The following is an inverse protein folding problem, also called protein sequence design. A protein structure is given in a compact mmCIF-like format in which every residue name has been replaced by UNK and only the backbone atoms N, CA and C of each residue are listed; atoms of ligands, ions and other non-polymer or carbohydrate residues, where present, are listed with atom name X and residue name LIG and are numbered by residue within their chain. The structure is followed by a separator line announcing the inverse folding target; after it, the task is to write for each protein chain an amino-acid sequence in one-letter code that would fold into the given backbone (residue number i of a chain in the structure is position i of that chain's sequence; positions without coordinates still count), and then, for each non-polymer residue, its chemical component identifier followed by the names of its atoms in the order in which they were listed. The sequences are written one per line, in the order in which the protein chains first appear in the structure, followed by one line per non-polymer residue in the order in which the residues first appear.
data_IF_145636745456
#
_entry.id   IF_145636745456
#
_cell.length_a   1.000
_cell.length_b   1.000
_cell.length_c   1.000
_cell.angle_alpha   90.00
_cell.angle_beta   90.00
_cell.angle_gamma   90.00
#
_symmetry.space_group_name_H-M   'P 1'
#
loop_
_entity.id
_entity.type
_entity.pdbx_description
1 polymer ?
#
# COMPACT_ATOMS: atom_id res chain seq x y z
N UNK A 1 4.68 0.71 -3.97
CA UNK A 1 4.59 -0.69 -3.16
C UNK A 1 2.93 -0.12 -2.37
N UNK A 2 2.40 -1.38 -2.24
CA UNK A 2 1.08 -1.56 -1.53
C UNK A 2 1.25 -2.29 -0.50
N UNK A 3 1.34 -1.40 0.75
CA UNK A 3 1.18 -1.72 1.91
C UNK A 3 -0.22 -1.89 3.14
N UNK A 4 -0.67 -3.11 3.07
CA UNK A 4 -2.07 -3.45 3.78
C UNK A 4 -2.56 -4.27 5.02
N UNK A 5 -2.89 -3.44 6.19
CA UNK A 5 -3.18 -3.88 7.39
C UNK A 5 -4.55 -5.02 6.93
N UNK A 6 -4.58 -6.06 7.08
CA UNK A 6 -6.10 -7.11 7.00
C UNK A 6 -6.93 -6.95 7.33
N UNK A 7 -8.34 -6.35 7.96
CA UNK A 7 -9.22 -6.99 8.56
C UNK A 7 -9.31 -8.30 9.08
N UNK A 8 -9.77 -8.99 10.45
CA UNK A 8 -9.86 -10.26 10.59
C UNK A 8 -11.03 -10.52 9.74
N UNK A 9 -11.39 -12.05 9.26
CA UNK A 9 -12.71 -12.31 8.56
C UNK A 9 -13.69 -11.98 9.56
N UNK A 10 -15.18 -12.08 9.15
CA UNK A 10 -16.07 -12.23 9.89
C UNK A 10 -16.34 -13.09 10.38
N UNK A 11 -15.84 -14.04 10.78
CA UNK A 11 -16.23 -15.49 11.08
C UNK A 11 -14.79 -16.12 11.80
N UNK A 12 -13.94 -16.39 11.90
CA UNK A 12 -12.93 -16.47 12.66
C UNK A 12 -12.51 -15.45 13.54
N UNK A 13 -12.41 -14.19 13.29
CA UNK A 13 -12.14 -12.70 13.58
C UNK A 13 -10.43 -12.89 14.04
N UNK A 14 -9.82 -13.60 13.81
CA UNK A 14 -8.69 -14.38 13.96
C UNK A 14 -8.61 -14.38 15.71
N UNK A 15 -9.98 -14.97 16.27
CA UNK A 15 -9.70 -14.92 17.65
C UNK A 15 -9.54 -16.64 18.13
N UNK A 16 -9.19 -17.33 17.68
CA UNK A 16 -8.45 -19.04 17.51
C UNK A 16 -7.54 -19.00 17.54
N UNK A 17 -6.59 -20.09 16.93
CA UNK A 17 -5.23 -20.25 16.42
C UNK A 17 -5.01 -19.66 15.34
N UNK A 18 -3.53 -18.98 14.96
CA UNK A 18 -3.13 -19.22 13.84
C UNK A 18 -2.47 -19.99 12.82
N UNK A 19 -2.76 -21.61 13.04
CA UNK A 19 -2.28 -22.76 12.64
C UNK A 19 -2.97 -22.62 11.10
N UNK A 20 -4.17 -22.21 10.44
CA UNK A 20 -4.90 -22.20 9.22
C UNK A 20 -3.76 -21.15 8.58
N UNK A 21 -3.85 -19.80 9.49
CA UNK A 21 -3.02 -18.97 8.57
C UNK A 21 -1.56 -19.40 7.99
N UNK A 22 -1.19 -20.30 9.38
CA UNK A 22 0.54 -20.33 9.17
C UNK A 22 0.75 -21.10 7.90
N UNK A 23 -0.41 -22.28 7.75
CA UNK A 23 -0.46 -23.42 7.23
C UNK A 23 -0.57 -23.20 5.44
N UNK A 24 -1.46 -21.84 5.56
CA UNK A 24 -1.67 -20.78 4.14
C UNK A 24 -0.34 -20.54 3.34
N UNK A 25 0.60 -19.84 4.75
CA UNK A 25 1.63 -19.44 4.52
C UNK A 25 2.17 -20.16 3.48
N UNK A 26 2.90 -21.91 4.39
CA UNK A 26 3.55 -22.94 3.66
C UNK A 26 3.23 -23.17 2.48
N UNK A 27 2.07 -22.76 1.64
CA UNK A 27 1.53 -23.47 0.27
C UNK A 27 3.12 -23.40 -0.68
N UNK A 28 4.00 -22.24 -0.43
CA UNK A 28 4.62 -22.65 -1.70
C UNK A 28 6.07 -23.21 -1.35
N UNK A 29 5.78 -23.92 0.03
CA UNK A 29 7.13 -24.78 0.51
C UNK A 29 6.57 -26.21 -0.18
N UNK A 30 5.76 -26.89 0.10
CA UNK A 30 5.18 -28.11 0.07
C UNK A 30 5.70 -29.02 -1.13
N UNK A 31 6.33 -28.12 -2.51
CA UNK A 31 6.25 -29.53 -3.23
C UNK A 31 8.20 -28.68 -3.61
N UNK A 32 8.44 -27.77 -2.29
CA UNK A 32 10.24 -27.65 -2.54
C UNK A 32 11.11 -28.92 -2.09
N UNK A 33 12.43 -29.00 -2.63
CA UNK A 33 13.23 -29.55 -1.42
C UNK A 33 13.80 -28.43 -0.34
N UNK A 34 13.67 -29.27 1.29
CA UNK A 34 14.22 -28.39 2.20
C UNK A 34 15.33 -27.23 2.04
N UNK A 35 16.23 -27.61 1.62
CA UNK A 35 17.56 -26.39 1.07
C UNK A 35 16.65 -25.07 0.16
N UNK A 36 15.37 -25.15 -0.11
CA UNK A 36 14.60 -24.45 -1.27
C UNK A 36 13.75 -23.73 -1.05
N UNK A 37 13.33 -23.90 0.53
CA UNK A 37 12.13 -23.75 1.30
C UNK A 37 12.52 -22.31 1.99
N UNK A 38 11.63 -21.27 1.86
CA UNK A 38 11.29 -20.07 2.69
C UNK A 38 11.19 -19.97 3.84
N UNK A 39 11.60 -19.69 4.51
CA UNK A 39 11.12 -19.73 6.27
C UNK A 39 11.09 -18.23 6.39
N UNK A 40 10.09 -18.47 7.94
CA UNK A 40 9.23 -17.47 8.14
C UNK A 40 11.03 -16.35 8.62
N UNK A 41 10.56 -15.11 8.90
CA UNK A 41 11.40 -14.39 9.30
C UNK A 41 11.09 -13.45 10.80
N UNK A 42 11.86 -12.82 11.23
CA UNK A 42 11.47 -11.78 12.21
C UNK A 42 12.82 -10.91 12.27
N UNK A 43 12.87 -9.91 13.86
CA UNK A 43 13.75 -8.95 13.56
C UNK A 43 14.80 -9.50 14.57
N UNK A 44 14.39 -10.97 15.33
CA UNK A 44 15.71 -11.74 15.80
C UNK A 44 16.07 -12.89 15.09
N UNK A 45 15.36 -13.50 13.80
CA UNK A 45 15.86 -14.93 13.11
C UNK A 45 15.42 -14.85 12.17
N UNK A 46 16.05 -15.35 10.58
CA UNK A 46 15.25 -15.35 9.19
C UNK A 46 15.54 -16.85 9.36
N UNK A 47 15.42 -17.80 10.06
CA UNK A 47 15.11 -19.46 9.97
C UNK A 47 14.17 -19.75 11.01
N UNK A 48 12.69 -19.66 10.81
CA UNK A 48 11.92 -19.48 11.42
C UNK A 48 10.98 -20.70 10.52
N UNK A 49 10.84 -21.89 11.43
CA UNK A 49 9.66 -22.92 10.71
C UNK A 49 8.11 -22.37 10.90
N UNK A 50 7.25 -23.14 10.08
CA UNK A 50 6.02 -22.66 10.63
C UNK A 50 5.40 -23.57 11.73
N UNK A 51 5.90 -24.49 12.12
CA UNK A 51 5.83 -24.91 13.56
C UNK A 51 6.17 -24.46 15.09
N UNK A 52 7.28 -23.57 14.65
CA UNK A 52 7.96 -22.85 15.78
C UNK A 52 6.90 -21.27 15.57
N UNK A 53 6.84 -20.73 13.98
CA UNK A 53 6.15 -19.65 14.07
C UNK A 53 4.35 -19.76 14.96
N UNK A 54 3.36 -20.91 14.41
CA UNK A 54 2.65 -21.06 15.03
C UNK A 54 2.34 -20.91 16.60
N UNK A 55 3.25 -22.11 16.99
CA UNK A 55 3.41 -22.09 18.14
C UNK A 55 3.65 -21.19 19.29
N UNK A 56 4.44 -20.12 19.24
CA UNK A 56 5.17 -19.00 19.82
C UNK A 56 3.99 -17.85 19.38
N UNK A 57 3.38 -17.84 18.61
CA UNK A 57 2.42 -16.84 17.97
C UNK A 57 0.76 -17.09 19.10
N UNK A 58 0.59 -18.75 19.00
CA UNK A 58 -0.51 -18.64 19.84
C UNK A 58 -0.06 -18.92 21.18
N UNK A 59 0.89 -19.11 22.27
CA UNK A 59 1.41 -18.71 23.19
C UNK A 59 0.99 -17.84 23.81
N UNK A 60 1.26 -16.47 22.32
CA UNK A 60 1.49 -15.34 22.86
C UNK A 60 -0.11 -14.39 23.07
N UNK A 61 -0.62 -15.05 23.93
CA UNK A 61 -2.54 -14.43 24.48
C UNK A 61 -2.71 -13.82 25.17
N UNK A 62 -1.37 -13.89 26.28
CA UNK A 62 -1.53 -12.70 27.70
C UNK A 62 -3.44 -12.95 28.36
N UNK A 63 -3.88 -12.11 28.40
CA UNK A 63 -5.37 -11.83 29.48
C UNK A 63 -6.05 -11.60 27.59
N UNK A 64 -6.12 -12.26 26.73
CA UNK A 64 -7.29 -11.93 25.71
C UNK A 64 -8.38 -13.13 25.69
N UNK A 65 -9.13 -12.61 25.78
CA UNK A 65 -10.48 -13.55 25.79
C UNK A 65 -10.51 -14.38 24.59
N UNK A 66 -11.64 -15.45 24.68
CA UNK A 66 -11.98 -16.12 23.42
C UNK A 66 -12.44 -15.84 22.35
N UNK A 67 -13.03 -14.54 22.69
CA UNK A 67 -13.17 -13.74 21.29
C UNK A 67 -13.03 -12.49 20.54
N UNK A 68 -11.68 -12.23 21.79
CA UNK A 68 -11.10 -11.27 21.24
C UNK A 68 -9.75 -11.91 19.76
N UNK A 69 -9.86 -11.02 19.27
CA UNK A 69 -8.41 -10.84 17.90
C UNK A 69 -7.18 -11.11 18.81
N UNK A 70 -6.44 -11.89 18.09
CA UNK A 70 -5.15 -12.97 19.19
C UNK A 70 -4.08 -11.92 18.06
N UNK A 71 -4.32 -12.11 16.80
CA UNK A 71 -3.68 -11.87 15.63
C UNK A 71 -3.76 -11.02 14.33
N UNK A 72 -3.10 -10.27 13.85
CA UNK A 72 -3.37 -9.07 12.39
C UNK A 72 -2.75 -9.83 11.44
N UNK A 73 -3.10 -9.69 10.15
CA UNK A 73 -2.28 -9.78 9.18
C UNK A 73 -2.26 -8.66 8.43
N UNK A 74 -0.57 -8.49 7.89
CA UNK A 74 -0.17 -7.63 7.10
C UNK A 74 0.12 -8.29 5.44
N UNK A 75 0.00 -7.14 4.36
CA UNK A 75 1.15 -7.38 3.27
C UNK A 75 2.04 -6.36 3.01
N UNK A 76 3.36 -6.74 2.54
CA UNK A 76 3.58 -5.79 1.57
C UNK A 76 3.90 -6.29 0.51
N UNK A 77 3.84 -5.40 -0.80
CA UNK A 77 3.56 -5.34 -2.16
C UNK A 77 4.21 -4.69 -2.53
N UNK A 78 5.98 -4.89 -2.95
CA UNK A 78 6.50 -4.07 -3.67
C UNK A 78 5.58 -3.86 -5.40
N UNK A 79 5.72 -3.02 -5.74
CA UNK A 79 5.78 -2.77 -7.50
C UNK A 79 6.77 -3.61 -8.45
N UNK A 80 6.28 -4.51 -9.21
CA UNK A 80 7.17 -4.28 -10.27
C UNK A 80 8.70 -3.91 -10.45
N UNK A 81 8.49 -2.19 -10.29
CA UNK A 81 9.62 -1.54 -10.57
C UNK A 81 10.37 -0.92 -9.07
N UNK A 82 9.77 -1.67 -8.23
CA UNK A 82 10.60 -1.34 -6.65
C UNK A 82 11.05 -3.12 -6.30
N UNK A 83 10.51 -3.88 -6.91
CA UNK A 83 11.22 -4.99 -7.02
C UNK A 83 12.52 -5.20 -7.61
N UNK A 84 12.75 -4.84 -9.59
CA UNK A 84 13.37 -4.58 -9.93
C UNK A 84 14.85 -3.50 -9.16
N UNK A 85 14.07 -2.80 -8.78
CA UNK A 85 15.28 -1.81 -7.97
C UNK A 85 16.32 -2.41 -6.81
N UNK A 86 15.37 -3.37 -6.24
CA UNK A 86 16.02 -4.09 -5.27
C UNK A 86 16.66 -5.41 -6.26
N UNK A 87 16.51 -5.42 -7.37
CA UNK A 87 17.58 -6.90 -8.44
C UNK A 87 16.51 -7.88 -7.88
N UNK A 88 15.57 -7.85 -7.50
CA UNK A 88 14.86 -9.16 -6.76
C UNK A 88 15.15 -9.83 -5.06
N UNK A 89 16.54 -9.23 -4.77
CA UNK A 89 16.74 -9.72 -3.90
C UNK A 89 15.45 -9.66 -2.90
N UNK A 90 15.65 -10.87 -1.77
CA UNK A 90 14.58 -11.46 -1.03
C UNK A 90 15.56 -10.74 0.23
N UNK A 91 16.56 -10.86 0.44
CA UNK A 91 17.44 -10.14 1.70
C UNK A 91 17.03 -9.00 2.31
N UNK A 92 17.39 -8.27 0.86
CA UNK A 92 17.21 -6.58 1.00
C UNK A 92 15.60 -6.45 1.68
N UNK A 93 14.50 -7.26 0.84
CA UNK A 93 12.84 -7.10 1.24
C UNK A 93 12.72 -7.49 2.52
N UNK A 94 13.58 -8.68 3.08
CA UNK A 94 13.81 -9.06 4.58
C UNK A 94 13.86 -7.87 5.53
N UNK A 95 15.03 -7.36 5.37
CA UNK A 95 15.55 -6.13 5.61
C UNK A 95 14.80 -4.84 5.91
N UNK A 96 13.96 -4.45 5.05
CA UNK A 96 13.32 -3.71 4.06
C UNK A 96 11.85 -3.62 5.83
N UNK A 97 11.33 -5.15 5.41
CA UNK A 97 10.22 -5.52 6.51
C UNK A 97 10.64 -5.04 7.88
N UNK A 98 11.70 -5.49 7.95
CA UNK A 98 12.59 -4.76 9.83
C UNK A 98 12.24 -3.56 10.27
N UNK A 99 12.58 -2.86 9.41
CA UNK A 99 12.40 -1.26 9.57
C UNK A 99 10.93 -0.99 9.43
N UNK A 100 10.13 -1.71 8.54
CA UNK A 100 8.57 -1.58 8.66
C UNK A 100 7.93 -1.82 9.90
N UNK A 101 8.52 -2.62 10.68
CA UNK A 101 8.13 -3.47 11.55
C UNK A 101 8.12 -2.29 13.25
N UNK A 102 9.36 -1.60 12.79
CA UNK A 102 10.15 -0.39 14.05
C UNK A 102 9.48 0.57 13.62
N UNK A 103 8.30 1.04 12.45
CA UNK A 103 7.71 1.94 12.05
C UNK A 103 6.23 1.90 12.61
N UNK A 104 6.01 0.64 12.59
CA UNK A 104 4.55 -0.16 13.12
C UNK A 104 4.47 -0.19 14.66
N UNK A 105 5.93 -0.55 15.55
CA UNK A 105 5.90 0.02 17.05
C UNK A 105 5.81 1.02 16.86
N UNK A 106 6.41 2.30 16.62
CA UNK A 106 6.52 3.55 16.69
C UNK A 106 5.15 4.43 16.49
N UNK A 107 4.14 3.43 15.34
CA UNK A 107 2.91 3.89 15.54
C UNK A 107 1.94 4.08 16.48
N UNK A 108 2.47 3.53 17.36
CA UNK A 108 1.38 2.93 18.65
C UNK A 108 1.54 3.81 19.77
N UNK A 109 3.06 4.62 19.73
CA UNK A 109 3.20 5.44 20.59
C UNK A 109 3.82 5.17 21.80
N UNK A 110 4.19 3.65 22.50
CA UNK A 110 3.96 3.33 23.27
C UNK A 110 5.31 3.25 24.20
N UNK A 111 5.55 3.64 25.55
CA UNK A 111 6.75 3.55 26.35
C UNK A 111 6.98 2.65 27.52
N UNK A 112 7.68 1.87 27.72
CA UNK A 112 7.95 0.78 28.86
C UNK A 112 8.06 1.91 29.99
N UNK A 113 8.16 1.18 31.29
CA UNK A 113 8.08 1.49 32.66
C UNK A 113 9.55 3.09 32.73
N UNK A 114 10.46 2.71 32.25
CA UNK A 114 11.64 3.19 32.31
C UNK A 114 11.87 4.28 31.56
N UNK A 115 10.51 3.86 30.56
CA UNK A 115 10.73 5.22 29.47
C UNK A 115 11.16 4.63 28.11
N UNK A 116 11.61 3.58 27.68
CA UNK A 116 12.23 2.75 26.24
C UNK A 116 10.78 2.89 25.77
N UNK A 117 11.24 3.54 24.17
CA UNK A 117 10.33 3.11 23.36
C UNK A 117 10.06 1.91 22.84
N UNK A 118 8.82 1.23 22.57
CA UNK A 118 8.27 0.14 21.79
C UNK A 118 9.08 0.67 20.66
N UNK A 119 10.04 -0.50 20.14
CA UNK A 119 10.34 -0.89 19.02
C UNK A 119 9.81 -1.91 18.15
N UNK A 120 9.96 -2.10 16.78
CA UNK A 120 9.82 -3.67 15.95
C UNK A 120 10.40 -4.46 16.76
N UNK A 121 11.51 -5.02 17.42
CA UNK A 121 12.10 -5.74 18.18
C UNK A 121 11.07 -6.45 19.37
N UNK A 122 10.67 -5.65 19.77
CA UNK A 122 9.20 -5.99 21.13
C UNK A 122 7.84 -6.24 20.63
N UNK A 123 7.96 -6.25 18.67
CA UNK A 123 6.71 -6.62 18.45
C UNK A 123 6.93 -8.28 17.84
N UNK A 124 6.23 -9.13 18.62
CA UNK A 124 6.37 -10.40 17.67
C UNK A 124 5.39 -10.73 16.72
N UNK A 125 6.13 -10.63 15.90
CA UNK A 125 6.02 -11.03 14.34
C UNK A 125 6.27 -12.20 13.66
N UNK A 126 5.87 -12.88 12.59
CA UNK A 126 6.61 -13.86 11.68
C UNK A 126 6.06 -13.26 9.71
N UNK A 127 7.07 -13.25 9.32
CA UNK A 127 6.82 -12.69 8.03
C UNK A 127 7.53 -13.55 6.86
N UNK A 128 6.84 -13.45 6.01
CA UNK A 128 7.82 -14.50 5.13
C UNK A 128 7.64 -14.01 3.70
N UNK A 129 8.76 -14.43 2.59
CA UNK A 129 8.70 -13.83 1.80
C UNK A 129 7.98 -15.29 0.72
N UNK A 130 7.14 -14.62 -0.52
CA UNK A 130 6.55 -15.10 -1.22
C UNK A 130 6.69 -14.71 -2.74
N UNK A 131 6.98 -15.73 -4.02
CA UNK A 131 7.63 -15.35 -5.25
C UNK A 131 6.18 -15.24 -6.03
N UNK A 132 4.90 -15.89 -5.78
CA UNK A 132 3.64 -16.29 -6.65
C UNK A 132 3.23 -15.52 -6.46
N UNK A 133 1.78 -14.67 -7.34
CA UNK A 133 0.71 -14.50 -7.13
C UNK A 133 -0.27 -14.49 -8.27
N UNK A 134 -1.35 -15.51 -7.95
CA UNK A 134 -2.55 -15.58 -8.44
C UNK A 134 -3.61 -14.91 -9.05
N UNK A 135 -4.39 -14.77 -10.12
CA UNK A 135 -5.15 -13.70 -10.91
C UNK A 135 -6.62 -13.86 -9.82
N UNK A 136 -7.05 -13.16 -9.10
CA UNK A 136 -7.51 -13.16 -7.90
C UNK A 136 -9.22 -12.68 -8.60
N UNK A 137 -10.54 -13.33 -8.17
CA UNK A 137 -11.21 -13.15 -8.42
C UNK A 137 -12.22 -11.57 -7.60
N UNK A 138 -12.65 -10.80 -8.86
CA UNK A 138 -12.90 -9.60 -8.35
C UNK A 138 -11.73 -8.27 -8.34
N UNK A 139 -10.86 -8.87 -9.30
CA UNK A 139 -9.17 -7.88 -9.58
C UNK A 139 -9.61 -7.66 -10.78
N UNK A 140 -10.43 -5.63 -10.32
CA UNK A 140 -10.76 -4.79 -11.32
C UNK A 140 -10.23 -4.81 -12.51
N UNK A 141 -8.45 -4.76 -12.63
CA UNK A 141 -7.39 -4.52 -13.63
C UNK A 141 -7.73 -5.73 -14.51
N UNK A 142 -8.14 -7.08 -14.27
CA UNK A 142 -8.01 -8.23 -15.41
C UNK A 142 -9.51 -8.54 -15.47
N UNK A 143 -10.53 -7.63 -15.07
CA UNK A 143 -12.23 -8.52 -14.84
C UNK A 143 -12.52 -8.33 -16.05
N UNK A 144 -12.22 -7.97 -17.04
CA UNK A 144 -12.82 -7.96 -18.64
C UNK A 144 -11.73 -9.54 -19.18
N UNK A 145 -10.16 -9.45 -19.32
CA UNK A 145 -9.66 -10.61 -19.33
C UNK A 145 -9.95 -11.90 -18.64
N UNK A 146 -10.18 -12.01 -17.57
CA UNK A 146 -10.47 -12.86 -16.68
C UNK A 146 -12.35 -13.28 -16.99
N UNK A 147 -13.04 -12.62 -17.44
CA UNK A 147 -14.65 -12.43 -17.76
C UNK A 147 -14.50 -13.22 -19.25
N UNK A 148 -13.66 -13.36 -20.33
CA UNK A 148 -13.55 -13.24 -21.51
C UNK A 148 -13.06 -14.89 -21.09
N UNK A 149 -12.04 -14.94 -20.77
CA UNK A 149 -11.15 -16.52 -20.42
C UNK A 149 -11.99 -17.35 -19.40
N UNK A 150 -13.14 -16.99 -18.30
CA UNK A 150 -14.12 -17.82 -17.72
C UNK A 150 -15.12 -18.38 -18.89
N UNK A 151 -15.97 -17.74 -20.02
CA UNK A 151 -16.45 -18.53 -20.70
C UNK A 151 -15.97 -19.32 -21.77
N UNK A 152 -14.39 -19.02 -22.42
CA UNK A 152 -13.74 -20.04 -22.87
C UNK A 152 -13.74 -21.36 -22.22
N UNK A 153 -13.23 -20.83 -21.05
CA UNK A 153 -12.98 -22.35 -19.94
C UNK A 153 -14.50 -23.23 -19.90
N UNK A 154 -14.90 -22.76 -19.54
CA UNK A 154 -16.63 -22.94 -19.60
C UNK A 154 -17.02 -23.83 -20.95
N UNK A 155 -16.99 -23.31 -22.45
CA UNK A 155 -17.34 -24.12 -23.12
C UNK A 155 -15.73 -25.07 -23.92
N UNK A 156 -14.66 -25.02 -23.22
CA UNK A 156 -13.95 -26.44 -23.13
C UNK A 156 -14.02 -27.30 -22.23
N UNK A 157 -14.47 -26.78 -21.18
CA UNK A 157 -15.42 -28.22 -20.10
C UNK A 157 -16.52 -28.59 -21.08
N UNK A 158 -17.22 -27.87 -21.60
CA UNK A 158 -18.12 -28.89 -22.28
C UNK A 158 -18.10 -29.80 -23.32
N UNK A 159 -16.94 -29.57 -24.15
CA UNK A 159 -16.39 -30.14 -25.30
C UNK A 159 -14.93 -30.52 -25.14
N UNK A 160 -14.46 -31.36 -23.74
CA UNK A 160 -13.43 -31.75 -23.24
C UNK A 160 -13.11 -33.25 -23.85
N UNK A 161 -13.93 -33.83 -24.40
CA UNK A 161 -13.86 -35.06 -25.57
C UNK A 161 -13.02 -34.84 -26.70
N UNK A 162 -13.49 -33.63 -27.09
CA UNK A 162 -13.25 -33.43 -28.43
C UNK A 162 -11.54 -32.34 -28.66
N UNK A 163 -10.66 -33.15 -28.68
CA UNK A 163 -9.41 -32.10 -28.87
C UNK A 163 -9.24 -31.02 -29.60
N UNK A 164 -9.73 -31.78 -31.39
CA UNK A 164 -9.74 -30.70 -31.87
C UNK A 164 -10.69 -28.97 -31.52
N UNK A 165 -11.76 -29.34 -31.10
CA UNK A 165 -11.97 -28.40 -30.43
C UNK A 165 -11.84 -27.25 -29.38
N UNK A 166 -11.05 -28.16 -28.55
CA UNK A 166 -10.52 -27.49 -27.22
C UNK A 166 -9.30 -26.71 -27.74
N UNK A 167 -8.49 -27.40 -28.71
CA UNK A 167 -7.29 -26.71 -29.15
C UNK A 167 -7.28 -25.44 -29.77
N UNK A 168 -8.59 -25.14 -30.46
CA UNK A 168 -9.17 -24.08 -31.52
C UNK A 168 -9.98 -22.99 -30.25
N UNK A 169 -10.39 -23.57 -28.87
CA UNK A 169 -10.72 -22.50 -27.69
C UNK A 169 -9.80 -22.47 -27.29
N UNK A 170 -8.68 -22.56 -26.77
CA UNK A 170 -7.49 -22.54 -25.92
C UNK A 170 -7.01 -21.09 -26.59
N UNK A 171 -6.56 -20.96 -28.08
CA UNK A 171 -5.96 -20.19 -29.09
C UNK A 171 -6.36 -18.91 -28.45
N UNK A 172 -7.85 -18.79 -28.08
CA UNK A 172 -8.57 -17.48 -27.98
C UNK A 172 -7.89 -17.08 -26.37
N UNK A 173 -7.82 -17.63 -25.65
CA UNK A 173 -7.30 -17.26 -24.67
C UNK A 173 -6.44 -16.29 -24.76
N UNK A 174 -6.88 -14.94 -23.76
CA UNK A 174 -6.52 -13.85 -23.66
C UNK A 174 -5.11 -14.24 -22.75
N UNK A 175 -3.63 -13.91 -22.60
CA UNK A 175 -2.50 -14.61 -22.40
C UNK A 175 -1.69 -13.09 -21.40
N UNK A 176 -1.31 -13.61 -20.59
CA UNK A 176 -0.31 -12.67 -19.61
C UNK A 176 1.06 -12.84 -20.74
N UNK A 177 2.54 -12.12 -20.28
CA UNK A 177 3.72 -11.56 -20.86
C UNK A 177 4.24 -12.98 -21.40
N UNK A 178 4.12 -14.20 -20.61
CA UNK A 178 4.77 -15.21 -20.20
C UNK A 178 3.77 -16.40 -20.90
N UNK A 179 2.92 -16.16 -21.57
CA UNK A 179 1.85 -16.77 -22.37
C UNK A 179 1.05 -17.96 -21.08
N UNK A 180 0.91 -17.65 -20.34
CA UNK A 180 -0.42 -18.02 -19.19
C UNK A 180 -1.62 -17.19 -19.49
N UNK A 181 -2.68 -18.23 -19.68
CA UNK A 181 -4.38 -17.69 -19.79
C UNK A 181 -4.34 -17.08 -18.61
N UNK A 182 -5.05 -15.84 -18.61
CA UNK A 182 -5.44 -14.78 -17.23
C UNK A 182 -7.04 -15.67 -17.22
N UNK A 183 -6.88 -16.59 -15.91
CA UNK A 183 -7.90 -17.07 -15.73
C UNK A 183 -7.63 -17.11 -14.07
N UNK A 184 -8.57 -17.31 -13.34
CA UNK A 184 -8.79 -17.01 -11.78
C UNK A 184 -7.85 -17.82 -11.36
N UNK A 185 -7.03 -17.82 -10.27
CA UNK A 185 -5.93 -18.76 -9.61
C UNK A 185 -4.99 -19.22 -10.63
N UNK A 186 -4.83 -18.52 -11.47
CA UNK A 186 -3.59 -19.15 -12.65
C UNK A 186 -2.49 -18.27 -12.18
N UNK A 187 -1.20 -18.05 -12.41
CA UNK A 187 0.04 -17.68 -11.72
C UNK A 187 -0.06 -16.23 -12.70
N UNK A 188 0.39 -14.93 -12.09
CA UNK A 188 0.51 -14.19 -12.50
C UNK A 188 2.32 -13.90 -13.56
N UNK A 189 2.24 -13.44 -14.34
CA UNK A 189 3.48 -13.05 -15.12
C UNK A 189 4.57 -12.30 -14.03
N UNK A 190 5.48 -12.21 -14.09
CA UNK A 190 7.20 -11.37 -13.59
C UNK A 190 7.22 -11.46 -12.44
N UNK A 191 8.26 -11.14 -11.96
CA UNK A 191 8.73 -11.13 -10.37
C UNK A 191 7.25 -10.78 -9.55
N UNK A 192 6.58 -11.31 -8.81
CA UNK A 192 5.78 -11.47 -7.82
C UNK A 192 5.78 -11.06 -6.18
N UNK A 193 7.57 -11.34 -6.31
CA UNK A 193 8.07 -11.08 -4.96
C UNK A 193 7.25 -10.10 -3.70
N UNK A 194 6.23 -10.35 -2.51
CA UNK A 194 6.03 -10.37 -1.77
C UNK A 194 6.32 -10.66 -0.58
N UNK A 195 5.69 -9.89 0.56
CA UNK A 195 5.66 -10.20 2.04
C UNK A 195 4.48 -10.22 2.62
N UNK A 196 4.24 -11.86 3.34
CA UNK A 196 2.99 -11.72 4.33
C UNK A 196 3.91 -11.58 5.47
N UNK A 197 3.35 -10.88 7.04
CA UNK A 197 3.35 -10.50 8.12
C UNK A 197 2.02 -11.21 8.72
N UNK A 198 2.51 -12.23 10.25
CA UNK A 198 1.63 -12.21 10.68
C UNK A 198 1.75 -11.68 12.40
N UNK A 199 0.93 -11.07 12.90
CA UNK A 199 1.84 -9.77 14.04
C UNK A 199 0.69 -10.72 15.50
N UNK A 200 1.15 -10.78 16.29
CA UNK A 200 0.61 -10.99 17.79
C UNK A 200 0.14 -9.59 17.82
N UNK A 201 -1.32 -9.55 18.68
CA UNK A 201 -1.73 -8.66 19.18
C UNK A 201 -1.13 -7.80 20.62
N UNK A 202 -0.05 -8.95 21.37
CA UNK A 202 0.76 -8.82 22.00
C UNK A 202 1.94 -8.23 22.05
N UNK A 203 2.98 -7.73 22.50
CA UNK A 203 4.29 -7.92 22.10
C UNK A 203 4.86 -8.94 23.05
N UNK A 204 5.96 -9.08 22.89
CA UNK A 204 7.01 -10.31 23.27
C UNK A 204 6.52 -10.20 24.77
N UNK A 205 6.81 -8.87 25.61
CA UNK A 205 6.91 -9.19 26.91
C UNK A 205 5.20 -9.03 27.52
N UNK A 206 3.95 -9.18 26.50
CA UNK A 206 2.81 -9.57 27.00
C UNK A 206 2.72 -8.38 27.59
N UNK A 207 3.48 -7.29 27.02
CA UNK A 207 2.75 -6.00 28.46
C UNK A 207 1.46 -5.16 27.49
N UNK A 208 1.91 -4.99 26.03
CA UNK A 208 0.95 -4.13 25.19
C UNK A 208 -0.28 -4.76 24.38
N UNK A 209 -1.38 -4.70 24.53
CA UNK A 209 -2.13 -4.91 23.68
C UNK A 209 -2.17 -3.64 22.84
N UNK A 210 -1.73 -4.37 20.88
CA UNK A 210 -1.46 -3.61 20.22
C UNK A 210 -2.19 -3.77 18.87
N UNK A 211 -3.63 -2.95 18.71
CA UNK A 211 -4.49 -3.22 17.59
C UNK A 211 -4.61 -1.92 16.72
N UNK A 212 -3.31 -2.42 15.28
CA UNK A 212 -3.45 -1.27 14.42
C UNK A 212 -4.68 -0.86 13.46
N UNK A 213 -5.90 -2.04 13.92
CA UNK A 213 -6.97 -1.31 13.27
C UNK A 213 -8.37 -0.53 14.15
N UNK A 214 -7.60 -0.22 15.55
CA UNK A 214 -8.40 1.20 16.41
C UNK A 214 -9.05 2.06 15.28
N UNK A 215 -10.27 2.60 15.81
CA UNK A 215 -10.70 3.75 15.17
C UNK A 215 -9.55 5.28 15.56
N UNK A 216 -8.97 4.81 17.23
CA UNK A 216 -8.13 6.15 17.69
C UNK A 216 -6.64 6.08 16.91
N UNK A 217 -7.03 7.57 15.82
CA UNK A 217 -5.36 7.73 14.96
C UNK A 217 -4.61 7.91 16.23
N UNK A 218 -4.56 9.23 16.88
CA UNK A 218 -3.88 9.88 17.63
C UNK A 218 -4.44 10.49 19.09
N UNK A 219 -4.12 10.43 20.06
CA UNK A 219 -5.04 10.70 21.54
C UNK A 219 -4.35 10.73 22.64
N UNK A 220 -4.09 11.69 23.27
CA UNK A 220 -4.07 11.33 25.07
C UNK A 220 -5.17 11.07 25.43
N UNK A 221 -4.57 9.77 26.15
CA UNK A 221 -5.45 9.12 27.08
C UNK A 221 -5.06 9.42 28.32
N UNK A 222 -5.73 9.54 29.40
CA UNK A 222 -5.14 9.83 30.96
C UNK A 222 -5.74 8.18 31.92
N UNK A 223 -4.41 7.49 31.85
CA UNK A 223 -4.35 6.66 32.65
C UNK A 223 -3.85 6.68 34.14
N UNK A 224 -4.41 6.58 35.51
CA UNK A 224 -3.43 7.05 36.16
C UNK A 224 -3.06 8.29 36.65
N UNK A 225 -3.67 9.16 36.67
CA UNK A 225 -2.94 10.46 36.40
C UNK A 225 -2.02 10.95 35.45
N UNK A 226 -1.32 10.08 34.53
CA UNK A 226 -0.40 10.20 33.64
C UNK A 226 -1.08 10.20 31.99
N UNK A 227 -0.53 11.29 31.10
CA UNK A 227 -1.14 10.97 29.53
C UNK A 227 -0.31 10.19 29.08
N UNK A 228 -1.24 9.01 28.22
CA UNK A 228 -0.76 8.31 27.39
C UNK A 228 -1.38 8.48 25.89
N UNK A 229 -0.53 8.87 24.90
CA UNK A 229 -0.55 8.74 23.66
C UNK A 229 -1.16 7.65 23.52
N UNK A 230 -2.13 7.47 22.65
CA UNK A 230 -2.73 5.91 22.15
C UNK A 230 -3.37 6.34 20.98
N UNK A 231 -3.44 5.23 20.01
CA UNK A 231 -4.15 5.31 18.63
C UNK A 231 -2.86 4.31 17.57
N UNK A 232 -3.17 3.96 15.71
CA UNK A 232 -2.44 3.52 15.22
C UNK A 232 -3.22 4.70 13.98
N UNK A 233 -2.29 5.33 13.40
CA UNK A 233 -2.73 5.62 12.28
C UNK A 233 -1.92 5.33 10.88
N UNK A 234 -2.75 4.78 10.39
CA UNK A 234 -2.68 3.62 9.18
C UNK A 234 -1.78 4.45 7.90
N UNK A 235 -3.10 5.59 7.54
CA UNK A 235 -2.25 6.58 6.83
C UNK A 235 -0.55 6.66 7.09
N UNK A 236 -0.73 6.82 8.15
CA UNK A 236 1.07 7.49 8.21
C UNK A 236 1.87 6.04 8.19
N UNK A 237 1.26 4.91 8.49
CA UNK A 237 2.17 3.90 8.36
C UNK A 237 2.44 3.43 7.43
N UNK A 238 1.62 3.65 6.18
CA UNK A 238 1.87 3.35 4.78
C UNK A 238 2.47 4.29 3.78
N UNK A 239 2.68 5.46 4.72
CA UNK A 239 3.15 6.75 4.06
C UNK A 239 4.93 6.59 4.03
N UNK A 240 4.92 6.15 5.53
CA UNK A 240 6.42 5.95 6.07
C UNK A 240 6.63 4.49 5.67
N UNK A 241 6.13 3.90 5.40
CA UNK A 241 6.81 2.75 4.57
C UNK A 241 7.02 2.67 3.20
N UNK A 242 6.72 3.61 2.31
CA UNK A 242 7.33 4.20 0.74
C UNK A 242 8.34 4.85 1.35
N UNK A 243 8.56 5.80 2.15
CA UNK A 243 9.19 6.90 2.60
C UNK A 243 11.06 5.87 3.25
N UNK A 244 10.67 4.94 3.83
CA UNK A 244 11.12 3.96 4.24
C UNK A 244 12.32 2.98 3.60
N UNK A 245 11.59 2.67 2.59
CA UNK A 245 11.88 1.70 0.47
C UNK A 245 12.80 2.87 0.03
N UNK A 246 12.13 4.31 0.07
CA UNK A 246 12.96 4.91 -0.65
C UNK A 246 14.15 5.53 -0.11
N UNK A 247 14.25 5.96 1.08
CA UNK A 247 15.43 6.20 1.78
C UNK A 247 16.85 5.25 1.92
N UNK A 248 16.24 3.81 1.76
CA UNK A 248 16.93 2.61 2.28
C UNK A 248 17.84 2.24 1.23
N UNK A 249 16.40 2.13 0.35
CA UNK A 249 17.11 1.93 -1.16
C UNK A 249 17.22 2.76 -2.57
N UNK A 250 17.53 4.27 -1.94
CA UNK A 250 17.91 5.27 -2.76
C UNK A 250 16.60 5.46 -4.30
N UNK A 251 15.60 4.68 -3.53
CA UNK A 251 14.73 4.38 -4.63
C UNK A 251 13.50 6.17 -5.06
N UNK A 252 13.81 6.53 -6.28
CA UNK A 252 13.11 7.82 -7.05
C UNK A 252 11.94 7.07 -7.22
N UNK A 253 11.52 7.40 -6.37
CA UNK A 253 9.31 6.70 -6.40
C UNK A 253 8.75 8.28 -7.18
N UNK A 254 8.44 7.55 -8.53
CA UNK A 254 7.35 8.81 -8.57
C UNK A 254 5.97 8.99 -8.31
N UNK A 255 5.88 10.43 -7.97
CA UNK A 255 4.44 11.05 -7.34
C UNK A 255 3.17 10.07 -7.51
N UNK A 256 2.87 10.05 -8.91
CA UNK A 256 1.91 9.19 -9.20
C UNK A 256 1.65 7.59 -8.58
N UNK A 257 2.70 7.50 -8.17
CA UNK A 257 3.12 5.97 -7.63
C UNK A 257 3.00 6.00 -6.08
N UNK A 258 2.53 7.26 -5.48
CA UNK A 258 2.86 7.65 -3.86
C UNK A 258 1.38 7.12 -3.65
N UNK A 259 1.40 6.78 -2.35
CA UNK A 259 0.38 6.42 -1.18
C UNK A 259 -0.38 7.54 -1.12
N UNK A 260 -0.07 8.85 -0.97
CA UNK A 260 -1.17 9.90 -1.17
C UNK A 260 -1.24 10.20 -2.16
N UNK A 261 -0.81 9.88 -3.72
CA UNK A 261 -1.33 10.69 -4.73
C UNK A 261 -2.48 9.45 -4.95
N UNK A 262 -2.57 8.19 -4.62
CA UNK A 262 -3.82 7.19 -4.61
C UNK A 262 -4.85 7.39 -3.55
N UNK A 263 -4.55 7.76 -2.81
CA UNK A 263 -5.40 8.69 -1.42
C UNK A 263 -6.46 9.92 -1.66
N UNK A 264 -5.39 10.60 -2.45
CA UNK A 264 -5.83 12.01 -2.81
C UNK A 264 -7.17 11.79 -4.42
N UNK A 265 -6.49 10.44 -5.09
CA UNK A 265 -7.40 10.03 -6.17
C UNK A 265 -8.61 9.45 -5.78
N UNK A 266 -8.35 8.96 -5.00
CA UNK A 266 -9.92 8.00 -4.45
C UNK A 266 -10.48 9.49 -3.64
N UNK A 267 -10.19 10.26 -2.89
CA UNK A 267 -11.30 11.33 -2.01
C UNK A 267 -12.02 12.42 -3.17
N UNK A 268 -10.48 12.66 -4.52
CA UNK A 268 -11.55 13.39 -5.52
C UNK A 268 -12.44 12.25 -5.91
N UNK A 269 -12.93 11.38 -6.37
CA UNK A 269 -13.17 10.83 -6.80
C UNK A 269 -15.02 10.49 -5.75
N UNK A 270 -14.79 10.61 -4.82
CA UNK A 270 -15.71 10.75 -3.84
C UNK A 270 -15.99 11.85 -3.19
N UNK A 271 -15.65 13.34 -3.92
CA UNK A 271 -15.96 14.57 -3.33
C UNK A 271 -17.26 15.15 -3.70
N UNK A 272 -18.14 14.96 -2.95
CA UNK A 272 -19.94 15.36 -2.91
C UNK A 272 -19.85 17.10 -3.29
N UNK A 273 -18.77 17.65 -2.74
CA UNK A 273 -19.00 19.32 -2.35
C UNK A 273 -17.70 19.97 -3.68
N UNK A 274 -17.93 20.78 -4.42
CA UNK A 274 -17.60 21.12 -5.41
C UNK A 274 -16.21 22.06 -5.11
N UNK A 275 -16.49 23.09 -4.31
CA UNK A 275 -15.10 23.75 -3.53
C UNK A 275 -14.42 22.52 -3.05
N UNK A 276 -13.87 21.74 -2.35
CA UNK A 276 -13.28 20.27 -1.89
C UNK A 276 -12.68 19.84 -3.47
N UNK A 277 -13.89 18.88 -4.10
CA UNK A 277 -13.45 18.64 -4.98
C UNK A 277 -12.39 20.07 -6.09
N UNK A 278 -12.34 20.63 -6.17
CA UNK A 278 -11.80 21.84 -6.99
C UNK A 278 -10.31 22.02 -5.88
N UNK A 279 -10.46 22.10 -4.60
CA UNK A 279 -8.96 22.37 -3.85
C UNK A 279 -8.07 21.30 -4.66
N UNK A 280 -8.93 19.70 -4.26
CA UNK A 280 -8.33 18.41 -4.37
C UNK A 280 -7.30 18.33 -5.57
N UNK A 281 -8.19 18.94 -6.70
CA UNK A 281 -7.74 18.90 -7.89
C UNK A 281 -6.64 19.75 -8.11
N UNK A 282 -6.70 20.63 -7.44
CA UNK A 282 -5.42 22.05 -7.48
C UNK A 282 -4.17 21.62 -6.68
N UNK A 283 -4.54 20.92 -5.44
CA UNK A 283 -3.30 20.63 -4.71
C UNK A 283 -2.68 19.15 -5.57
N UNK A 284 -3.41 18.29 -6.04
CA UNK A 284 -2.99 17.13 -7.30
C UNK A 284 -2.19 18.27 -8.43
N UNK A 285 -2.76 18.94 -8.94
CA UNK A 285 -2.42 19.51 -10.17
C UNK A 285 -0.56 20.66 -9.86
N UNK A 286 -0.49 20.64 -8.38
CA UNK A 286 0.41 21.52 -7.92
C UNK A 286 1.89 20.03 -7.99
N UNK A 287 1.43 18.94 -7.53
CA UNK A 287 1.97 17.82 -7.09
C UNK A 287 2.93 17.51 -8.34
N UNK A 288 2.01 17.17 -9.64
CA UNK A 288 2.35 17.09 -11.06
C UNK A 288 2.75 17.84 -11.76
N UNK A 289 2.81 18.64 -11.29
CA UNK A 289 3.59 20.28 -12.21
C UNK A 289 5.04 20.15 -11.63
N UNK A 290 5.66 19.69 -9.95
CA UNK A 290 6.74 19.70 -10.11
C UNK A 290 7.89 18.49 -10.89
N UNK A 291 6.69 17.40 -11.42
CA UNK A 291 7.25 16.37 -11.91
C UNK A 291 7.47 16.55 -13.63
N UNK A 292 6.61 17.12 -14.02
CA UNK A 292 6.49 17.42 -15.62
C UNK A 292 7.49 18.68 -15.70
N UNK A 293 8.07 19.27 -15.16
CA UNK A 293 8.59 20.32 -14.80
C UNK A 293 8.02 21.75 -15.36
N UNK A 294 7.07 21.65 -15.08
CA UNK A 294 6.43 22.97 -15.23
C UNK A 294 5.74 24.24 -14.38
N UNK A 295 6.57 23.69 -13.09
CA UNK A 295 6.88 25.14 -11.88
C UNK A 295 8.14 25.01 -12.51
N UNK A 296 8.97 24.60 -12.36
CA UNK A 296 10.37 24.70 -12.62
C UNK A 296 10.42 25.99 -14.47
N UNK A 297 9.72 25.45 -15.06
CA UNK A 297 9.70 26.38 -16.54
C UNK A 297 8.91 27.58 -16.45
N UNK A 298 7.85 27.66 -15.40
CA UNK A 298 7.09 28.51 -15.75
C UNK A 298 7.56 29.67 -13.64
N UNK A 299 7.93 28.93 -13.30
CA UNK A 299 8.12 30.05 -12.16
C UNK A 299 9.80 29.90 -11.50
N UNK A 300 10.27 29.37 -12.82
CA UNK A 300 12.11 29.18 -12.37
C UNK A 300 11.96 28.39 -10.89
N UNK A 301 11.37 27.51 -10.36
CA UNK A 301 11.38 27.04 -8.93
C UNK A 301 11.79 25.16 -9.37
N UNK A 302 13.00 25.30 -9.59
CA UNK A 302 13.47 23.77 -9.82
C UNK A 302 13.78 23.12 -8.50
N UNK A 303 12.31 22.81 -8.22
CA UNK A 303 12.02 22.01 -6.38
C UNK A 303 12.11 20.57 -6.66
N UNK A 304 12.48 19.54 -6.25
CA UNK A 304 11.97 18.09 -5.88
C UNK A 304 11.37 17.39 -4.73
N UNK A 305 10.92 18.35 -3.94
CA UNK A 305 10.19 18.53 -3.09
C UNK A 305 9.06 19.75 -2.97
N UNK A 306 7.91 19.53 -3.44
CA UNK A 306 6.86 20.41 -2.99
C UNK A 306 7.63 21.22 -1.43
N UNK A 307 7.64 20.70 -0.49
CA UNK A 307 7.85 21.54 0.76
C UNK A 307 8.96 23.00 0.64
N UNK A 308 9.70 22.61 -0.29
CA UNK A 308 10.44 23.83 -0.92
C UNK A 308 9.74 24.55 -1.87
N UNK A 309 8.83 24.63 -2.22
CA UNK A 309 7.81 25.70 -3.02
C UNK A 309 7.59 26.91 -1.95
N UNK A 310 7.45 28.13 -2.04
CA UNK A 310 7.08 29.41 -1.24
C UNK A 310 5.92 29.34 -0.85
N UNK A 311 5.54 28.79 0.02
CA UNK A 311 4.15 28.90 0.99
C UNK A 311 2.97 30.00 0.19
N UNK A 312 3.36 31.26 0.06
CA UNK A 312 2.79 32.35 -0.69
C UNK A 312 2.02 32.12 -1.85
N UNK A 313 3.61 31.27 -2.73
CA UNK A 313 2.83 30.91 -4.19
C UNK A 313 1.89 29.89 -4.04
N UNK A 314 2.42 28.85 -3.32
CA UNK A 314 1.20 27.69 -3.54
C UNK A 314 0.10 28.18 -2.91
N UNK A 315 -0.22 28.87 -2.42
CA UNK A 315 -2.03 29.77 -1.63
C UNK A 315 -2.33 30.24 -2.44
N UNK A 316 -1.62 31.20 -3.31
CA UNK A 316 -1.95 32.00 -4.83
C UNK A 316 -2.59 31.06 -5.83
N UNK A 317 -1.77 29.99 -6.52
CA UNK A 317 -1.84 28.97 -6.72
C UNK A 317 -3.09 28.24 -6.44
N UNK A 318 -3.33 27.56 -5.14
CA UNK A 318 -4.51 27.34 -4.73
C UNK A 318 -5.93 28.10 -4.67
N UNK A 319 -6.02 29.38 -4.33
CA UNK A 319 -6.69 30.51 -4.48
C UNK A 319 -7.25 30.62 -5.98
N UNK A 320 -6.55 31.15 -7.18
CA UNK A 320 -7.01 31.21 -8.03
C UNK A 320 -7.25 29.64 -8.77
N UNK A 321 -6.72 28.82 -8.70
CA UNK A 321 -7.25 27.65 -9.56
C UNK A 321 -8.57 27.06 -9.19
N UNK A 322 -9.02 27.11 -7.49
CA UNK A 322 -10.38 26.45 -7.12
C UNK A 322 -11.09 27.72 -7.57
N UNK A 323 -11.03 28.80 -8.19
CA UNK A 323 -12.18 30.00 -8.39
C UNK A 323 -12.50 29.68 -9.80
N UNK A 324 -11.06 29.49 -10.63
CA UNK A 324 -11.45 28.88 -12.10
C UNK A 324 -11.94 27.03 -12.16
N UNK A 325 -12.03 26.48 -11.51
CA UNK A 325 -12.54 25.55 -11.63
C UNK A 325 -13.52 25.40 -11.28
N UNK A 326 -13.95 26.17 -10.50
CA UNK A 326 -15.67 25.72 -9.94
C UNK A 326 -16.46 26.65 -10.85
N UNK A 327 -15.80 27.88 -10.93
CA UNK A 327 -16.43 28.70 -12.64
C UNK A 327 -16.80 27.57 -14.01
N UNK A 328 -15.49 26.64 -14.11
CA UNK A 328 -15.42 25.87 -15.27
C UNK A 328 -16.53 24.96 -14.96
N UNK A 329 -16.74 24.30 -13.56
CA UNK A 329 -17.77 23.46 -13.09
C UNK A 329 -19.66 23.64 -13.44
N UNK A 330 -19.42 25.33 -13.57
CA UNK A 330 -20.73 25.96 -13.47
C UNK A 330 -21.25 26.08 -14.75
N UNK A 331 -20.07 25.81 -15.94
CA UNK A 331 -20.51 26.05 -16.84
C UNK A 331 -20.90 24.71 -17.89
N UNK A 332 -20.58 23.39 -16.71
CA UNK A 332 -21.01 21.97 -17.75
C UNK A 332 -19.88 21.92 -18.63
N UNK A 333 -18.82 22.77 -18.34
CA UNK A 333 -18.33 22.73 -19.83
C UNK A 333 -17.11 21.51 -20.08
N UNK A 334 -17.29 19.91 -19.11
CA UNK A 334 -16.54 18.91 -19.61
C UNK A 334 -16.93 17.68 -19.41
N UNK A 335 -16.69 16.50 -20.15
CA UNK A 335 -16.70 14.93 -19.75
C UNK A 335 -15.89 14.69 -19.20
N UNK A 336 -14.42 15.11 -18.74
CA UNK A 336 -13.77 14.65 -17.79
C UNK A 336 -13.49 15.89 -16.51
N UNK A 337 -13.70 16.24 -16.08
CA UNK A 337 -13.58 17.22 -14.61
C UNK A 337 -12.54 17.21 -14.56
N UNK A 338 -11.97 15.96 -13.49
CA UNK A 338 -10.41 16.10 -13.11
C UNK A 338 -9.44 16.19 -14.16
N UNK A 339 -9.44 15.96 -15.08
CA UNK A 339 -8.45 16.08 -16.19
C UNK A 339 -8.01 17.61 -16.65
N UNK A 340 -9.89 18.31 -16.69
CA UNK A 340 -10.08 19.64 -17.23
C UNK A 340 -9.30 20.36 -16.22
N UNK A 341 -9.96 20.36 -14.73
CA UNK A 341 -9.27 21.46 -13.60
C UNK A 341 -7.76 20.93 -13.46
N UNK A 342 -7.01 20.28 -13.61
CA UNK A 342 -5.31 19.57 -13.37
C UNK A 342 -4.74 20.79 -14.75
N UNK A 343 -5.64 20.78 -15.82
CA UNK A 343 -5.24 21.72 -16.75
C UNK A 343 -4.81 23.45 -16.53
N UNK A 344 -6.43 23.40 -16.11
CA UNK A 344 -6.95 24.69 -15.34
C UNK A 344 -5.68 25.15 -14.24
N UNK A 345 -5.48 24.33 -13.42
CA UNK A 345 -4.83 24.66 -12.25
C UNK A 345 -3.08 24.63 -13.09
N UNK A 346 -2.64 24.10 -13.92
CA UNK A 346 -1.21 24.13 -14.63
C UNK A 346 -1.24 25.39 -15.26
N UNK A 347 -2.18 25.82 -15.97
CA UNK A 347 -2.36 27.31 -16.97
C UNK A 347 -2.19 28.56 -15.49
N UNK A 348 -3.32 28.21 -14.30
CA UNK A 348 -2.78 28.94 -12.98
C UNK A 348 -1.46 29.09 -13.18
N UNK A 349 -0.62 28.20 -12.60
CA UNK A 349 0.47 28.02 -12.11
C UNK A 349 1.75 28.85 -12.84
N UNK A 350 1.22 28.85 -14.21
CA UNK A 350 2.00 29.55 -15.67
C UNK A 350 2.19 30.84 -15.91
N UNK A 351 0.55 31.59 -15.19
CA UNK A 351 0.38 32.95 -15.21
C UNK A 351 1.25 33.48 -13.88
N UNK A 352 1.12 32.54 -13.31
CA UNK A 352 1.64 33.47 -11.68
C UNK A 352 3.44 33.49 -11.97
N UNK A 353 3.62 32.23 -12.38
CA UNK A 353 5.14 31.95 -12.97
C UNK A 353 5.55 33.29 -13.89
N UNK A 354 4.89 33.32 -14.23
CA UNK A 354 5.09 34.69 -15.83
C UNK A 354 5.14 35.82 -14.57
N UNK A 355 4.44 36.67 -13.96
CA UNK A 355 4.18 36.81 -13.08
C UNK A 355 5.46 37.74 -12.40
N UNK A 356 5.84 36.61 -11.13
CA UNK A 356 7.13 37.00 -10.82
C UNK A 356 8.42 36.98 -11.07
N UNK A 357 8.53 36.43 -12.61
CA UNK A 357 9.98 36.42 -13.59
C UNK A 357 9.44 37.63 -13.73
N UNK A 358 8.90 38.74 -14.51
CA UNK A 358 8.81 39.74 -14.48
C UNK A 358 9.26 41.13 -13.60
N UNK A 359 8.11 40.75 -12.52
CA UNK A 359 8.96 41.41 -11.65
C UNK A 359 9.79 41.41 -10.70
N UNK A 360 10.66 40.60 -11.19
CA UNK A 360 12.08 40.15 -10.55
C UNK A 360 13.37 40.78 -12.10
N UNK A 361 13.11 40.99 -12.91
CA UNK A 361 13.58 41.74 -14.19
C UNK A 361 13.52 42.80 -14.38
N UNK A 362 12.92 43.21 -13.19
CA UNK A 362 12.80 45.39 -13.05
C UNK A 362 13.14 45.23 -11.76
#
# INVERSE_FOLDING_TARGET
MIIKIHSPDQVSKNAGSSSDLIQYLEKENREKDPLDQEYFFNNHRSNIDGATAERTLDANKGRLGKEETKFYMLTVNPSPKEVAHINGNPELLKSYVNDLMDNYASNFHREYKDGTPLTGKDIMYFAKVENERTYKFGDRKYATEIAHNSKIRKDIIKNMDNPKIVAELEKKYIRNSEGTAILEGAVKDGNNMHVHIVVSRYDYKQKFKLSPLSNQREGKGVLNGKEHSKGFNRDQFVQNGERIFDEKFKYSRNIKDSYNYRLNYGMIMGATNPKSFAKMIAKRAVLESIQDKTMQKAAGIAVSNPKHIPKKFISEVEKQAVKAIMQALDKGAYTNPVSAGINITKKVITELGKQISRAASI
#
